data_IF_896065306771
#
_entry.id   IF_896065306771
#
_cell.length_a   1.000
_cell.length_b   1.000
_cell.length_c   1.000
_cell.angle_alpha   90.00
_cell.angle_beta   90.00
_cell.angle_gamma   90.00
#
_symmetry.space_group_name_H-M   'P 1'
#
loop_
_entity.id
_entity.type
_entity.pdbx_description
1 polymer ?
#
# COMPACT_ATOMS: atom_id res chain seq x y z
N UNK A 1 34.03 25.31 1.06
CA UNK A 1 34.80 25.03 2.33
C UNK A 1 35.79 25.58 2.50
N UNK A 2 35.48 26.80 3.41
CA UNK A 2 36.96 27.60 4.17
C UNK A 2 37.93 26.79 5.48
N UNK A 3 39.00 26.38 4.70
CA UNK A 3 39.75 25.53 6.16
C UNK A 3 41.04 27.38 6.33
N UNK A 4 39.46 27.68 6.87
CA UNK A 4 40.39 29.49 7.24
C UNK A 4 41.37 29.14 8.09
N UNK A 5 41.61 28.61 9.29
CA UNK A 5 42.61 28.51 10.35
C UNK A 5 44.25 27.46 10.00
N UNK A 6 44.03 27.17 8.63
CA UNK A 6 45.49 26.59 8.66
C UNK A 6 46.82 27.42 7.74
N UNK A 7 47.65 27.37 8.02
CA UNK A 7 48.45 28.31 7.25
C UNK A 7 49.74 27.23 6.73
N UNK A 8 49.04 26.88 4.95
CA UNK A 8 49.98 25.75 4.16
C UNK A 8 51.14 26.18 3.56
N UNK A 9 51.37 27.63 3.41
CA UNK A 9 52.70 27.90 3.32
C UNK A 9 54.09 28.04 4.72
N UNK A 10 53.73 27.57 5.59
CA UNK A 10 54.73 27.03 6.76
C UNK A 10 55.56 25.88 6.54
N UNK A 11 56.52 26.42 6.20
CA UNK A 11 57.64 25.07 6.52
C UNK A 11 56.66 23.92 7.94
N UNK A 12 57.15 22.92 8.02
CA UNK A 12 56.79 21.96 9.25
C UNK A 12 57.42 22.30 10.19
N UNK A 13 57.09 21.87 11.58
CA UNK A 13 57.68 22.26 12.57
C UNK A 13 59.35 21.32 12.98
N UNK A 14 60.20 21.59 13.47
CA UNK A 14 61.16 20.50 13.79
C UNK A 14 60.19 19.25 14.64
N UNK A 15 61.01 17.97 14.02
CA UNK A 15 60.55 16.99 14.46
C UNK A 15 58.86 16.58 14.52
N UNK A 16 58.17 17.12 13.64
CA UNK A 16 56.84 17.08 13.13
C UNK A 16 56.33 16.51 11.98
N UNK A 17 55.72 15.69 11.59
CA UNK A 17 55.42 15.22 9.71
C UNK A 17 54.20 15.61 9.87
N UNK A 18 54.25 17.01 8.77
CA UNK A 18 53.28 17.53 8.17
C UNK A 18 52.84 16.90 6.88
N UNK A 19 51.77 16.51 6.55
CA UNK A 19 51.29 15.82 5.30
C UNK A 19 50.10 16.85 4.90
N UNK A 20 49.87 16.96 3.40
CA UNK A 20 49.37 17.13 3.17
C UNK A 20 48.61 16.17 1.95
N UNK A 21 47.75 15.36 1.36
CA UNK A 21 47.50 14.79 0.09
C UNK A 21 45.93 14.84 0.17
N UNK A 22 45.39 14.56 -1.26
CA UNK A 22 44.52 14.31 -2.22
C UNK A 22 44.08 13.37 -3.16
N UNK A 23 43.26 12.38 -3.10
CA UNK A 23 43.33 11.40 -3.69
C UNK A 23 41.56 11.61 -4.17
N UNK A 24 41.90 10.58 -5.22
CA UNK A 24 40.13 9.94 -5.36
C UNK A 24 40.66 8.35 -5.01
N UNK A 25 39.54 7.79 -4.28
CA UNK A 25 38.99 6.68 -3.96
C UNK A 25 37.85 5.64 -5.15
N UNK A 26 38.16 4.64 -4.96
CA UNK A 26 36.81 4.27 -6.05
C UNK A 26 36.97 4.49 -7.50
N UNK A 27 36.25 3.93 -7.81
CA UNK A 27 35.77 4.01 -9.39
C UNK A 27 34.51 4.84 -9.94
N UNK A 28 34.71 5.48 -11.28
CA UNK A 28 33.45 6.08 -11.54
C UNK A 28 32.14 4.87 -11.72
N UNK A 29 30.61 5.32 -10.96
CA UNK A 29 30.52 6.84 -10.50
C UNK A 29 30.37 6.63 -8.82
N UNK A 30 30.83 5.87 -8.57
CA UNK A 30 31.14 5.79 -6.92
C UNK A 30 32.78 6.53 -6.31
N UNK A 31 32.85 7.21 -6.91
CA UNK A 31 34.81 7.81 -6.42
C UNK A 31 34.33 8.23 -5.50
N UNK A 32 34.68 8.81 -4.57
CA UNK A 32 34.72 9.61 -3.07
C UNK A 32 36.31 10.58 -3.56
N UNK A 33 36.45 11.53 -3.24
CA UNK A 33 37.41 12.33 -3.56
C UNK A 33 37.66 12.28 -1.79
N UNK A 34 38.90 12.35 -1.58
CA UNK A 34 39.46 12.44 0.41
C UNK A 34 40.33 13.47 -0.01
N UNK A 35 40.46 14.59 0.80
CA UNK A 35 41.39 15.51 0.67
C UNK A 35 41.98 15.40 2.90
N UNK A 36 42.86 15.04 2.68
CA UNK A 36 43.43 14.86 4.31
C UNK A 36 44.90 15.82 4.36
N UNK A 37 44.64 17.01 5.41
CA UNK A 37 45.50 18.12 6.42
C UNK A 37 45.89 17.35 7.36
N UNK A 38 46.99 16.79 7.93
CA UNK A 38 48.08 16.37 8.87
C UNK A 38 48.97 17.31 9.26
N UNK A 39 48.57 17.11 10.80
CA UNK A 39 49.61 17.75 11.40
C UNK A 39 50.24 19.50 11.01
N UNK A 40 49.38 20.00 10.13
CA UNK A 40 49.02 21.37 9.50
C UNK A 40 49.29 22.17 10.48
N UNK A 41 50.27 23.31 10.62
CA UNK A 41 50.21 24.68 11.34
C UNK A 41 48.76 26.01 11.24
N UNK A 42 48.51 26.55 12.42
CA UNK A 42 47.61 27.49 12.09
C UNK A 42 48.00 28.50 11.48
N UNK A 43 47.07 29.33 10.79
CA UNK A 43 47.02 30.81 10.22
C UNK A 43 47.56 31.73 11.48
N UNK A 44 49.34 31.64 11.77
CA UNK A 44 49.24 32.74 12.56
C UNK A 44 51.08 32.92 12.58
N UNK A 45 51.36 34.28 12.27
CA UNK A 45 52.93 34.41 12.09
C UNK A 45 53.30 34.55 13.74
N UNK A 46 52.79 34.29 15.11
CA UNK A 46 53.13 34.56 16.17
C UNK A 46 53.11 33.31 17.45
N UNK A 47 53.06 32.33 16.76
CA UNK A 47 53.37 30.88 17.81
C UNK A 47 52.54 30.13 18.22
N UNK A 48 51.51 30.00 17.20
CA UNK A 48 50.62 29.11 17.51
C UNK A 48 51.10 27.83 16.62
N UNK A 49 51.17 27.52 16.87
CA UNK A 49 52.80 25.94 16.90
C UNK A 49 51.89 24.56 16.85
N UNK A 50 50.65 24.65 17.36
CA UNK A 50 49.57 23.63 17.77
C UNK A 50 49.09 22.45 16.27
N UNK A 51 49.42 21.70 15.90
CA UNK A 51 49.24 20.96 15.03
C UNK A 51 47.44 20.68 14.82
N UNK A 52 47.53 20.81 13.68
CA UNK A 52 45.86 20.88 12.89
C UNK A 52 45.60 19.66 11.85
N UNK A 53 44.80 18.75 12.73
CA UNK A 53 44.22 17.36 11.56
C UNK A 53 42.77 17.29 11.15
N UNK A 54 42.60 17.14 9.53
CA UNK A 54 41.22 17.42 9.53
C UNK A 54 41.50 16.29 8.27
N UNK A 55 40.51 15.87 7.83
CA UNK A 55 40.01 14.69 6.34
C UNK A 55 38.48 15.47 6.08
N UNK A 56 38.61 15.69 4.72
CA UNK A 56 37.21 16.13 3.67
C UNK A 56 37.21 14.55 3.07
N UNK A 57 35.92 13.80 3.00
CA UNK A 57 35.05 13.35 2.41
C UNK A 57 34.14 13.59 1.35
N UNK A 58 33.81 13.94 -0.05
CA UNK A 58 33.08 13.89 -0.58
C UNK A 58 32.93 12.79 -1.84
N UNK A 59 31.43 12.36 -1.86
CA UNK A 59 30.89 11.01 -2.25
C UNK A 59 30.27 11.35 -3.80
N UNK A 60 30.36 11.12 -4.90
CA UNK A 60 30.38 11.64 -6.36
C UNK A 60 28.80 11.14 -6.63
N UNK A 61 27.79 9.85 -5.95
CA UNK A 61 26.87 9.70 -6.26
C UNK A 61 25.82 10.15 -5.15
N UNK A 62 26.17 10.18 -3.86
CA UNK A 62 25.43 10.29 -2.82
C UNK A 62 24.92 11.78 -3.03
N UNK A 63 25.87 12.74 -3.02
CA UNK A 63 26.59 13.98 -2.50
C UNK A 63 26.77 14.12 -0.90
N UNK A 64 27.04 13.16 -0.38
CA UNK A 64 26.90 13.36 1.23
C UNK A 64 28.98 13.72 1.27
N UNK A 65 29.40 14.96 2.00
CA UNK A 65 29.52 15.14 2.28
C UNK A 65 30.58 15.20 4.16
N UNK A 66 31.82 14.82 4.47
CA UNK A 66 31.91 14.46 5.46
C UNK A 66 33.32 15.16 5.84
N UNK A 67 33.37 15.05 7.05
CA UNK A 67 34.53 16.30 7.61
C UNK A 67 34.60 15.48 8.97
N UNK A 68 36.05 14.55 9.20
CA UNK A 68 36.54 14.52 10.27
C UNK A 68 37.85 14.98 10.74
N UNK A 69 37.62 15.48 11.89
CA UNK A 69 39.13 16.31 13.17
C UNK A 69 39.07 15.39 14.01
N UNK A 70 40.28 15.35 13.41
CA UNK A 70 41.13 14.34 14.48
C UNK A 70 41.56 15.32 15.63
N UNK A 71 42.54 16.67 15.18
CA UNK A 71 42.45 17.07 16.49
C UNK A 71 42.26 19.30 15.72
N UNK A 72 41.63 19.62 16.41
CA UNK A 72 41.83 21.01 16.54
C UNK A 72 41.89 21.49 17.45
N UNK A 73 42.99 22.68 18.08
CA UNK A 73 43.03 23.48 18.90
C UNK A 73 43.13 24.86 18.91
N UNK A 74 43.23 25.88 20.13
CA UNK A 74 42.47 27.15 19.78
C UNK A 74 43.67 27.59 19.85
N UNK A 75 44.16 28.90 19.04
CA UNK A 75 44.93 29.62 19.06
C UNK A 75 44.54 31.32 19.44
N UNK A 76 45.19 31.70 19.58
CA UNK A 76 45.02 33.41 20.00
C UNK A 76 44.65 34.40 18.61
N UNK A 77 44.87 34.10 17.90
CA UNK A 77 44.58 34.57 16.07
C UNK A 77 43.14 34.12 15.91
N UNK A 78 42.62 35.73 15.30
CA UNK A 78 41.17 35.56 15.31
C UNK A 78 40.46 35.09 16.26
N UNK A 79 40.52 35.57 17.33
CA UNK A 79 39.90 34.81 18.66
C UNK A 79 39.71 33.61 19.15
N UNK A 80 40.34 32.50 18.13
CA UNK A 80 40.33 31.32 17.75
C UNK A 80 39.41 30.66 17.18
N UNK A 81 38.48 31.76 16.85
CA UNK A 81 37.19 31.47 15.76
C UNK A 81 37.75 30.01 14.87
N UNK A 82 36.74 29.11 15.12
CA UNK A 82 36.45 28.26 13.77
C UNK A 82 35.52 27.84 13.18
N UNK A 83 35.37 27.14 12.03
CA UNK A 83 34.28 26.91 11.57
C UNK A 83 34.23 24.98 10.59
N UNK A 84 32.67 24.42 11.63
CA UNK A 84 33.11 23.17 10.25
C UNK A 84 31.46 23.37 9.53
N UNK A 85 30.98 23.52 8.06
CA UNK A 85 30.14 23.52 7.52
C UNK A 85 30.71 23.73 6.35
N UNK A 86 29.50 23.78 5.42
CA UNK A 86 29.52 23.77 3.71
C UNK A 86 28.90 24.98 3.22
N UNK A 87 28.82 25.76 2.52
CA UNK A 87 28.70 26.50 1.35
C UNK A 87 28.23 26.32 0.28
N UNK A 88 27.09 27.56 -0.45
CA UNK A 88 26.98 27.36 -1.69
C UNK A 88 28.16 28.11 -2.56
N UNK A 89 27.90 27.98 -3.67
CA UNK A 89 28.97 28.48 -4.67
C UNK A 89 29.05 29.90 -4.60
N UNK A 90 28.08 30.86 -4.49
CA UNK A 90 27.79 32.12 -4.07
C UNK A 90 28.00 32.88 -2.70
N UNK A 91 28.33 31.80 -1.91
CA UNK A 91 28.81 32.17 -0.35
C UNK A 91 27.80 33.03 -0.18
N UNK A 92 26.44 32.48 -0.34
CA UNK A 92 25.43 33.35 -0.15
C UNK A 92 24.65 32.62 1.13
N UNK A 93 24.57 30.99 0.89
CA UNK A 93 23.80 30.01 1.91
C UNK A 93 25.01 28.96 2.22
N UNK A 94 24.85 28.85 3.74
CA UNK A 94 25.44 27.95 4.53
C UNK A 94 25.43 27.25 5.12
N UNK A 95 25.74 25.99 5.56
CA UNK A 95 24.84 25.24 6.76
C UNK A 95 26.50 24.73 7.72
N UNK A 96 26.53 24.98 8.59
CA UNK A 96 27.31 24.36 9.76
C UNK A 96 26.75 23.59 10.66
N UNK A 97 27.76 22.52 11.18
CA UNK A 97 27.45 21.70 12.18
C UNK A 97 27.12 22.07 13.59
N UNK A 98 26.19 21.71 14.37
CA UNK A 98 25.67 21.84 15.48
C UNK A 98 26.55 22.82 16.44
N UNK A 99 27.20 23.81 17.03
CA UNK A 99 28.26 24.07 17.59
C UNK A 99 29.12 24.55 17.21
N UNK A 100 29.36 24.12 15.93
CA UNK A 100 30.65 24.50 14.79
C UNK A 100 30.48 25.68 13.73
N UNK A 101 29.46 26.65 14.12
CA UNK A 101 29.19 27.60 13.34
C UNK A 101 30.20 29.28 13.99
N UNK A 102 31.63 28.82 13.70
CA UNK A 102 32.41 29.79 14.29
C UNK A 102 32.83 30.07 15.69
N UNK A 103 33.42 31.03 16.42
CA UNK A 103 33.77 30.62 18.32
C UNK A 103 35.16 29.76 18.45
N UNK A 104 35.15 29.87 19.41
CA UNK A 104 36.28 29.56 20.19
C UNK A 104 35.96 27.89 20.76
N UNK A 105 36.52 26.91 20.07
CA UNK A 105 36.41 25.30 20.08
C UNK A 105 37.35 24.57 20.29
N UNK A 106 37.42 23.36 20.87
CA UNK A 106 38.20 22.39 20.35
C UNK A 106 37.92 21.31 20.27
N UNK A 107 38.53 20.46 19.48
CA UNK A 107 37.81 19.03 18.85
C UNK A 107 39.26 17.79 18.68
N UNK A 108 38.65 17.12 18.99
CA UNK A 108 39.49 15.63 18.91
C UNK A 108 38.59 13.95 18.50
N UNK A 109 39.26 13.38 17.25
CA UNK A 109 38.77 12.51 16.65
C UNK A 109 37.08 12.56 16.95
N UNK A 110 36.62 13.58 16.07
CA UNK A 110 35.02 14.64 15.91
C UNK A 110 34.70 14.08 14.08
N UNK A 111 33.57 13.35 14.09
CA UNK A 111 32.98 13.55 12.59
C UNK A 111 31.70 14.21 12.55
N UNK A 112 31.55 15.31 11.04
CA UNK A 112 30.48 15.33 10.52
C UNK A 112 30.15 15.12 9.46
N UNK A 113 28.92 15.07 9.28
CA UNK A 113 28.09 14.35 8.24
C UNK A 113 27.22 15.61 7.38
N UNK A 114 27.24 15.92 6.44
CA UNK A 114 26.25 16.51 5.26
C UNK A 114 25.84 16.16 4.56
N UNK A 115 24.44 15.62 4.79
CA UNK A 115 23.65 14.88 3.53
C UNK A 115 22.53 15.87 2.99
N UNK A 116 22.61 15.48 1.95
CA UNK A 116 21.50 16.50 1.00
C UNK A 116 19.87 16.45 1.74
N UNK A 117 19.19 17.45 2.14
CA UNK A 117 17.61 17.30 1.89
C UNK A 117 17.18 17.06 0.69
N UNK A 118 16.64 15.59 0.19
CA UNK A 118 15.99 15.69 -0.32
C UNK A 118 15.79 14.13 -1.04
N UNK A 119 15.45 13.42 -2.41
CA UNK A 119 15.88 12.02 -2.28
C UNK A 119 16.64 11.83 -2.81
N UNK A 120 17.20 10.93 -2.56
CA UNK A 120 18.88 10.24 -2.15
C UNK A 120 18.81 9.24 -3.73
N UNK A 121 19.51 9.58 -5.00
CA UNK A 121 20.28 8.82 -6.04
C UNK A 121 19.19 9.27 -7.38
N UNK A 122 19.34 9.32 -8.27
CA UNK A 122 18.42 9.25 -9.42
C UNK A 122 17.54 8.18 -9.91
N UNK A 123 16.66 7.23 -9.21
CA UNK A 123 15.49 6.52 -9.05
C UNK A 123 15.00 6.57 -10.75
N UNK A 124 15.23 6.12 -11.82
CA UNK A 124 13.84 5.65 -12.87
C UNK A 124 13.20 4.80 -12.02
N UNK A 125 11.52 4.65 -13.28
CA UNK A 125 10.96 3.73 -12.94
C UNK A 125 10.35 3.54 -14.26
N UNK A 126 9.82 2.35 -14.69
CA UNK A 126 9.67 1.71 -15.92
C UNK A 126 8.43 0.66 -15.17
N UNK A 127 7.36 0.61 -15.50
CA UNK A 127 6.13 -0.51 -15.24
C UNK A 127 5.75 -0.67 -16.16
N UNK A 128 5.03 -2.01 -16.42
CA UNK A 128 4.82 -2.98 -17.30
C UNK A 128 3.82 -3.83 -16.75
N UNK A 129 3.02 -5.14 -17.75
CA UNK A 129 2.27 -6.11 -17.54
C UNK A 129 3.05 -7.05 -16.43
N UNK A 130 2.47 -7.97 -15.57
CA UNK A 130 3.50 -9.16 -14.92
C UNK A 130 2.69 -10.24 -15.28
N UNK A 131 3.44 -11.00 -15.51
CA UNK A 131 3.71 -12.55 -15.61
C UNK A 131 2.97 -12.88 -14.22
N UNK A 132 2.59 -14.42 -14.47
CA UNK A 132 2.68 -15.55 -13.29
C UNK A 132 3.72 -15.50 -12.35
N UNK A 133 4.71 -15.12 -12.58
CA UNK A 133 6.33 -15.14 -11.99
C UNK A 133 6.78 -13.75 -11.60
N UNK A 134 5.75 -12.71 -11.74
CA UNK A 134 6.10 -11.03 -11.64
C UNK A 134 7.32 -10.51 -12.50
N UNK A 135 7.42 -10.94 -13.72
CA UNK A 135 8.04 -10.43 -14.42
C UNK A 135 7.87 -9.48 -15.52
N UNK A 136 8.54 -8.49 -16.14
CA UNK A 136 8.04 -7.43 -16.52
C UNK A 136 7.47 -8.65 -18.24
N UNK A 137 6.46 -7.92 -18.97
CA UNK A 137 5.94 -8.51 -20.08
C UNK A 137 5.50 -7.38 -20.95
N UNK A 138 5.52 -7.05 -21.93
CA UNK A 138 5.65 -5.99 -22.89
C UNK A 138 5.90 -4.87 -22.90
N UNK A 139 5.54 -3.61 -23.28
CA UNK A 139 5.73 -2.33 -23.61
C UNK A 139 6.04 -1.80 -22.19
N UNK A 140 6.70 -0.70 -22.20
CA UNK A 140 6.61 0.04 -20.50
C UNK A 140 5.49 1.05 -20.90
N UNK A 141 4.34 1.22 -20.00
CA UNK A 141 2.91 1.83 -19.32
C UNK A 141 3.28 3.06 -18.67
N UNK A 142 4.25 3.45 -18.24
CA UNK A 142 4.62 4.48 -17.52
C UNK A 142 5.99 4.72 -16.90
N UNK A 143 6.51 5.34 -16.92
CA UNK A 143 7.61 6.32 -16.23
C UNK A 143 7.88 6.92 -14.86
N UNK A 144 6.89 7.43 -14.55
CA UNK A 144 6.38 7.80 -13.34
C UNK A 144 6.71 7.27 -11.81
N UNK A 145 6.41 8.30 -10.98
CA UNK A 145 6.43 6.67 -9.28
C UNK A 145 5.17 6.64 -9.41
N UNK A 146 4.01 6.71 -9.64
CA UNK A 146 2.84 6.57 -9.65
C UNK A 146 2.48 6.52 -11.39
N UNK A 147 1.57 5.31 -11.47
CA UNK A 147 0.67 4.79 -12.68
C UNK A 147 -0.82 4.44 -12.56
N UNK A 148 -1.46 5.30 -13.43
CA UNK A 148 -2.73 5.77 -13.23
C UNK A 148 -3.10 4.19 -14.36
N UNK A 149 -4.30 3.13 -14.03
CA UNK A 149 -4.72 2.22 -14.65
C UNK A 149 -5.84 2.04 -14.58
N UNK A 150 -6.45 1.52 -15.92
CA UNK A 150 -7.81 1.32 -15.60
C UNK A 150 -8.39 -0.09 -16.54
N UNK A 151 -7.80 -1.33 -15.41
CA UNK A 151 -7.91 -2.74 -15.90
C UNK A 151 -9.73 -3.22 -15.70
N UNK A 152 -9.92 -4.15 -16.92
CA UNK A 152 -10.98 -4.40 -17.06
C UNK A 152 -11.42 -5.85 -16.36
N UNK A 153 -10.27 -6.23 -16.16
CA UNK A 153 -9.78 -7.81 -15.70
C UNK A 153 -8.95 -8.26 -14.69
N UNK A 154 -8.88 -8.83 -13.78
CA UNK A 154 -7.79 -8.57 -12.56
C UNK A 154 -6.34 -8.82 -13.40
N UNK A 155 -5.37 -7.45 -13.10
CA UNK A 155 -4.21 -7.53 -13.76
C UNK A 155 -3.19 -7.20 -13.38
N UNK A 156 -2.24 -7.91 -13.33
CA UNK A 156 -0.54 -7.65 -12.21
C UNK A 156 0.29 -6.63 -13.02
N UNK A 157 0.49 -5.88 -12.22
CA UNK A 157 1.64 -4.84 -12.96
C UNK A 157 2.93 -4.63 -12.02
N UNK A 158 4.22 -4.96 -12.56
CA UNK A 158 5.04 -4.75 -12.00
C UNK A 158 5.78 -3.34 -12.13
N UNK A 159 6.56 -2.73 -11.35
CA UNK A 159 7.24 -1.96 -11.38
C UNK A 159 8.76 -2.11 -11.37
N UNK A 160 10.17 -1.62 -12.08
CA UNK A 160 11.02 -1.63 -12.33
C UNK A 160 12.10 -0.11 -11.82
N UNK A 161 12.20 -0.52 -10.19
CA UNK A 161 12.91 0.78 -9.99
C UNK A 161 14.62 0.34 -10.15
N UNK A 162 14.81 1.40 -11.02
CA UNK A 162 16.38 1.34 -11.53
C UNK A 162 16.90 2.18 -10.93
N UNK A 163 17.74 1.86 -9.88
CA UNK A 163 18.95 2.88 -9.00
C UNK A 163 20.36 2.82 -9.48
N UNK A 164 20.34 4.19 -9.87
CA UNK A 164 21.71 4.15 -10.92
C UNK A 164 22.58 4.11 -9.73
N UNK A 165 23.97 2.49 -9.63
CA UNK A 165 24.75 2.02 -8.64
C UNK A 165 26.07 2.71 -8.98
N UNK A 166 26.94 2.21 -8.23
CA UNK A 166 28.51 2.46 -8.74
C UNK A 166 28.92 1.86 -9.67
N UNK A 167 28.27 0.95 -10.55
CA UNK A 167 28.50 0.15 -11.81
C UNK A 167 27.59 0.85 -12.73
N UNK A 168 28.06 1.17 -13.75
CA UNK A 168 27.12 1.87 -14.61
C UNK A 168 26.39 0.65 -15.49
N UNK A 169 27.06 -0.17 -15.79
CA UNK A 169 26.49 -1.90 -16.62
C UNK A 169 25.83 -2.62 -15.90
N UNK A 170 25.41 -2.24 -14.52
CA UNK A 170 25.14 -3.18 -13.50
C UNK A 170 24.03 -2.39 -12.19
N UNK A 171 23.26 -1.25 -13.26
CA UNK A 171 22.27 -0.51 -12.19
C UNK A 171 21.63 -1.79 -11.39
N UNK A 172 21.26 -1.62 -9.65
CA UNK A 172 20.45 -2.38 -9.07
C UNK A 172 19.05 -1.97 -9.60
N UNK A 173 18.44 -2.77 -10.15
CA UNK A 173 17.21 -2.82 -9.81
C UNK A 173 16.55 -3.91 -8.90
N UNK A 174 15.38 -3.45 -8.25
CA UNK A 174 14.50 -3.68 -7.41
C UNK A 174 13.65 -3.77 -8.48
N UNK A 175 12.43 -4.47 -7.96
CA UNK A 175 10.92 -4.95 -8.49
C UNK A 175 10.08 -5.14 -7.63
N UNK A 176 9.00 -4.33 -7.57
CA UNK A 176 7.85 -5.17 -6.86
C UNK A 176 6.59 -5.13 -7.62
N UNK A 177 5.57 -5.80 -7.33
CA UNK A 177 4.36 -6.47 -8.11
C UNK A 177 3.03 -5.97 -7.36
N UNK A 178 2.00 -5.37 -8.28
CA UNK A 178 1.14 -4.95 -7.44
C UNK A 178 -0.02 -5.47 -8.52
N UNK A 179 -1.46 -6.41 -7.62
CA UNK A 179 -2.36 -6.82 -8.84
C UNK A 179 -3.50 -5.56 -8.16
N UNK A 180 -3.69 -5.44 -9.17
CA UNK A 180 -5.07 -4.67 -9.75
C UNK A 180 -6.22 -5.46 -9.73
N UNK A 181 -7.24 -6.16 -8.60
CA UNK A 181 -8.05 -6.99 -8.85
C UNK A 181 -9.62 -6.55 -9.56
N UNK A 182 -10.30 -6.82 -10.42
CA UNK A 182 -11.24 -6.21 -11.05
C UNK A 182 -12.19 -7.48 -10.99
N UNK A 183 -13.78 -7.51 -10.40
CA UNK A 183 -14.57 -8.28 -9.80
C UNK A 183 -13.84 -9.37 -9.04
N UNK A 184 -13.03 -9.25 -7.60
CA UNK A 184 -13.62 -10.37 -6.54
C UNK A 184 -15.00 -10.53 -6.00
N UNK A 185 -15.26 -11.56 -5.52
CA UNK A 185 -15.96 -12.56 -5.96
C UNK A 185 -17.60 -12.12 -5.95
N UNK A 186 -18.26 -12.28 -6.87
CA UNK A 186 -19.58 -12.42 -6.51
C UNK A 186 -19.96 -13.90 -6.32
N UNK A 187 -19.90 -13.92 -5.15
CA UNK A 187 -20.57 -15.34 -4.33
C UNK A 187 -21.58 -15.45 -5.63
N UNK A 188 -22.09 -16.67 -5.32
CA UNK A 188 -23.16 -17.07 -5.81
C UNK A 188 -24.31 -16.65 -6.23
N UNK A 189 -25.28 -16.13 -7.14
CA UNK A 189 -26.39 -15.44 -6.82
C UNK A 189 -27.27 -16.39 -5.93
N UNK A 190 -27.34 -15.37 -4.69
CA UNK A 190 -28.47 -16.13 -3.55
C UNK A 190 -29.63 -15.98 -4.39
N UNK A 191 -30.15 -17.22 -3.35
CA UNK A 191 -31.83 -17.86 -4.09
C UNK A 191 -32.85 -16.97 -3.65
N UNK A 192 -33.96 -16.63 -4.05
CA UNK A 192 -35.30 -16.00 -3.92
C UNK A 192 -35.65 -17.23 -2.81
N UNK A 193 -36.47 -16.90 -1.54
CA UNK A 193 -37.35 -17.21 -0.86
C UNK A 193 -38.41 -17.08 -0.49
N UNK A 194 -39.79 -17.98 -0.58
CA UNK A 194 -40.95 -17.72 -0.53
C UNK A 194 -41.71 -18.76 0.11
N UNK A 195 -42.43 -18.64 1.21
CA UNK A 195 -43.46 -19.09 2.13
C UNK A 195 -44.39 -19.06 1.35
N UNK A 196 -45.52 -20.08 1.86
CA UNK A 196 -46.80 -19.96 1.19
C UNK A 196 -47.81 -19.43 2.73
N UNK A 197 -48.60 -18.51 2.22
CA UNK A 197 -49.65 -17.44 3.17
C UNK A 197 -49.97 -18.27 4.11
N UNK A 198 -49.88 -19.62 3.97
CA UNK A 198 -50.86 -20.65 5.02
C UNK A 198 -49.97 -21.46 5.55
N UNK A 199 -48.90 -20.96 5.90
CA UNK A 199 -47.29 -21.68 6.74
C UNK A 199 -47.66 -21.81 8.19
N UNK A 200 -47.34 -21.92 9.03
CA UNK A 200 -47.74 -21.48 10.45
C UNK A 200 -46.59 -20.56 11.04
N UNK A 201 -45.91 -20.12 10.26
CA UNK A 201 -44.67 -18.68 10.37
C UNK A 201 -44.26 -18.13 9.24
N UNK A 202 -45.29 -17.35 8.03
CA UNK A 202 -45.10 -17.88 7.03
C UNK A 202 -44.12 -16.38 6.71
N UNK A 203 -44.17 -15.14 7.91
CA UNK A 203 -43.70 -13.40 8.22
C UNK A 203 -42.27 -13.78 8.34
N UNK A 204 -41.45 -15.19 8.72
CA UNK A 204 -40.53 -15.57 9.36
C UNK A 204 -39.71 -15.91 8.10
N UNK A 205 -38.61 -15.65 7.73
CA UNK A 205 -37.03 -16.26 6.77
C UNK A 205 -36.01 -16.19 7.40
N UNK A 206 -35.78 -17.32 7.17
CA UNK A 206 -34.33 -17.37 7.49
C UNK A 206 -33.24 -16.80 6.30
N UNK A 207 -33.02 -15.35 6.21
CA UNK A 207 -32.10 -15.52 4.81
C UNK A 207 -30.97 -15.28 5.65
N UNK A 208 -30.03 -15.66 6.38
CA UNK A 208 -28.70 -16.62 6.42
C UNK A 208 -28.48 -17.71 5.82
N UNK A 209 -29.65 -18.93 5.16
CA UNK A 209 -29.46 -19.64 4.60
C UNK A 209 -28.85 -19.78 3.06
N UNK A 210 -28.76 -18.21 2.75
CA UNK A 210 -27.73 -17.76 1.55
C UNK A 210 -26.38 -17.94 1.55
N UNK A 211 -26.04 -17.61 3.47
CA UNK A 211 -24.67 -17.45 3.25
C UNK A 211 -23.85 -18.49 2.67
N UNK A 212 -23.84 -19.87 2.93
CA UNK A 212 -23.32 -20.99 1.91
C UNK A 212 -23.49 -21.01 0.26
N UNK A 213 -24.95 -20.58 0.14
CA UNK A 213 -24.96 -20.03 -1.72
C UNK A 213 -23.81 -18.66 -1.83
N UNK A 214 -23.99 -18.05 -1.57
CA UNK A 214 -22.91 -16.89 -1.59
C UNK A 214 -21.86 -17.15 -1.74
N UNK A 215 -21.09 -17.94 -0.45
CA UNK A 215 -19.82 -18.07 -0.25
C UNK A 215 -19.67 -19.35 -1.42
N UNK A 216 -20.50 -19.82 -1.88
CA UNK A 216 -19.67 -21.04 -3.03
C UNK A 216 -18.38 -21.88 -3.12
N UNK A 217 -18.09 -22.48 -1.34
CA UNK A 217 -16.74 -23.08 -1.16
C UNK A 217 -15.41 -22.10 -1.13
N UNK A 218 -15.94 -20.21 -1.14
CA UNK A 218 -15.12 -19.70 -0.50
C UNK A 218 -14.85 -20.14 1.03
N UNK A 219 -13.36 -19.55 1.30
CA UNK A 219 -13.06 -19.87 2.92
C UNK A 219 -14.24 -18.41 3.36
N UNK A 220 -14.71 -19.01 4.63
CA UNK A 220 -15.36 -18.43 5.48
C UNK A 220 -14.37 -17.03 6.23
N UNK A 221 -13.06 -17.73 6.43
CA UNK A 221 -12.08 -16.74 6.80
C UNK A 221 -11.94 -15.26 6.38
N UNK A 222 -11.91 -16.03 4.88
CA UNK A 222 -11.47 -14.49 3.55
C UNK A 222 -12.32 -13.84 3.63
N UNK A 223 -13.85 -13.84 3.50
CA UNK A 223 -14.99 -13.62 3.28
C UNK A 223 -16.05 -13.39 4.67
N UNK A 224 -16.58 -12.09 4.18
CA UNK A 224 -17.57 -11.50 5.38
C UNK A 224 -19.05 -11.39 4.25
N UNK A 225 -19.88 -12.10 5.28
CA UNK A 225 -21.58 -12.12 4.23
C UNK A 225 -21.85 -11.24 5.21
N UNK A 226 -22.85 -10.17 5.22
CA UNK A 226 -23.80 -9.30 5.92
C UNK A 226 -25.03 -8.77 5.11
N UNK A 227 -26.27 -8.88 5.86
CA UNK A 227 -27.55 -8.62 5.38
C UNK A 227 -27.77 -7.22 5.81
N UNK A 228 -28.79 -6.39 4.78
CA UNK A 228 -28.99 -5.32 4.91
C UNK A 228 -30.82 -4.81 4.61
N UNK A 229 -31.61 -4.45 4.83
CA UNK A 229 -32.95 -3.91 5.02
C UNK A 229 -33.16 -3.38 3.63
N UNK A 230 -32.39 -2.87 2.87
CA UNK A 230 -32.39 -1.87 2.11
C UNK A 230 -31.12 -1.67 1.27
N UNK A 231 -31.05 -1.31 0.35
CA UNK A 231 -29.74 -0.80 -0.30
C UNK A 231 -29.32 0.49 0.04
N UNK A 232 -30.09 1.41 0.55
CA UNK A 232 -29.42 2.74 1.39
C UNK A 232 -28.66 2.50 2.99
N UNK A 233 -29.23 1.14 3.68
CA UNK A 233 -28.64 0.53 5.02
C UNK A 233 -27.08 -0.20 4.27
N UNK A 234 -26.70 -0.74 3.04
CA UNK A 234 -26.33 -1.25 2.57
C UNK A 234 -24.91 -0.29 2.47
N UNK A 235 -25.54 0.71 1.40
CA UNK A 235 -24.51 1.59 1.34
C UNK A 235 -24.27 2.92 2.87
N UNK A 236 -24.92 2.61 3.45
CA UNK A 236 -24.14 3.42 4.89
C UNK A 236 -23.16 2.32 6.13
N UNK A 237 -23.44 0.69 5.74
CA UNK A 237 -22.92 0.48 6.52
C UNK A 237 -23.87 -0.26 7.53
N UNK A 238 -24.76 -0.51 7.79
CA UNK A 238 -25.92 -0.48 9.09
C UNK A 238 -26.35 -2.52 8.60
N UNK A 239 -25.85 -3.15 9.34
CA UNK A 239 -26.44 -4.06 8.99
C UNK A 239 -27.62 -4.68 9.99
N UNK A 240 -28.37 -5.33 9.52
CA UNK A 240 -29.38 -6.52 10.51
C UNK A 240 -28.84 -7.36 11.09
N UNK A 241 -27.60 -7.75 11.03
CA UNK A 241 -26.73 -8.08 12.51
C UNK A 241 -24.91 -7.78 11.82
N UNK A 242 -24.44 -7.58 13.25
CA UNK A 242 -23.09 -6.84 13.27
C UNK A 242 -22.16 -8.48 13.15
N UNK A 243 -22.63 -9.56 13.20
CA UNK A 243 -22.17 -10.97 13.30
C UNK A 243 -21.81 -11.55 11.38
N UNK A 244 -20.84 -11.17 11.24
CA UNK A 244 -20.46 -12.35 9.97
C UNK A 244 -20.60 -13.31 9.39
N UNK A 245 -21.58 -13.67 8.23
CA UNK A 245 -21.30 -15.24 8.23
C UNK A 245 -22.81 -15.93 8.51
N UNK A 246 -23.99 -15.41 9.37
CA UNK A 246 -24.63 -15.71 9.70
C UNK A 246 -25.55 -17.03 9.03
N UNK A 247 -25.50 -17.98 8.97
CA UNK A 247 -26.01 -19.12 8.53
C UNK A 247 -27.82 -19.38 9.09
N UNK A 248 -28.60 -18.73 10.32
CA UNK A 248 -29.96 -19.04 10.69
C UNK A 248 -30.27 -17.61 11.14
N UNK A 249 -29.75 -16.62 10.45
CA UNK A 249 -30.31 -15.13 10.72
C UNK A 249 -31.85 -14.93 10.13
N UNK A 250 -32.43 -14.46 10.89
CA UNK A 250 -34.00 -14.82 10.82
C UNK A 250 -34.50 -13.22 10.19
N UNK A 251 -35.17 -13.18 9.03
CA UNK A 251 -35.91 -12.00 9.19
C UNK A 251 -37.52 -11.46 9.29
N UNK A 252 -37.89 -10.83 10.19
CA UNK A 252 -39.46 -11.16 10.42
C UNK A 252 -39.96 -9.85 9.12
N UNK A 253 -40.79 -10.57 8.28
CA UNK A 253 -41.35 -9.68 6.90
C UNK A 253 -42.49 -8.78 7.88
N UNK A 254 -42.94 -7.70 7.78
CA UNK A 254 -44.65 -6.55 8.18
C UNK A 254 -45.02 -7.58 7.27
N UNK A 255 -46.43 -7.17 7.68
CA UNK A 255 -47.60 -7.62 7.05
C UNK A 255 -48.16 -7.38 5.79
N UNK A 256 -47.19 -6.20 5.19
CA UNK A 256 -47.68 -5.59 4.02
C UNK A 256 -46.36 -4.55 3.52
N UNK A 257 -45.46 -5.07 1.91
CA UNK A 257 -46.06 -5.98 0.73
C UNK A 257 -45.47 -7.42 1.22
N UNK A 258 -46.67 -8.51 0.11
CA UNK A 258 -46.39 -9.59 0.41
C UNK A 258 -44.79 -9.93 -0.50
N UNK A 259 -44.48 -9.27 -0.90
CA UNK A 259 -42.78 -9.33 -1.62
C UNK A 259 -41.58 -8.48 -1.02
N UNK A 260 -40.33 -8.68 -0.87
CA UNK A 260 -39.21 -7.75 -0.06
C UNK A 260 -38.45 -8.03 -0.83
N UNK A 261 -37.30 -7.27 -1.08
CA UNK A 261 -35.60 -7.48 -1.37
C UNK A 261 -34.70 -6.98 -0.16
N UNK A 262 -34.17 -8.23 -0.24
CA UNK A 262 -33.36 -8.22 0.80
C UNK A 262 -31.79 -8.18 0.42
N UNK A 263 -31.12 -7.37 0.74
CA UNK A 263 -29.36 -6.52 0.20
C UNK A 263 -28.93 -7.29 0.83
N UNK A 264 -27.82 -7.91 -0.07
CA UNK A 264 -26.47 -8.54 1.13
C UNK A 264 -25.10 -7.95 0.51
N UNK A 265 -23.94 -7.48 1.55
CA UNK A 265 -22.47 -7.62 1.20
C UNK A 265 -21.83 -8.33 1.24
N UNK A 266 -20.61 -8.56 0.41
CA UNK A 266 -19.62 -9.93 0.14
C UNK A 266 -18.33 -8.83 0.76
N UNK A 267 -17.74 -8.87 1.74
CA UNK A 267 -16.48 -7.94 1.80
C UNK A 267 -15.38 -9.20 1.99
N UNK A 268 -14.27 -8.93 0.75
CA UNK A 268 -12.75 -9.99 1.10
C UNK A 268 -11.97 -9.36 1.88
N UNK A 269 -11.98 -10.04 3.03
CA UNK A 269 -10.80 -9.31 4.50
C UNK A 269 -9.25 -8.98 4.01
N UNK A 270 -8.97 -9.60 3.04
CA UNK A 270 -7.44 -9.12 2.61
C UNK A 270 -7.36 -7.74 1.51
N UNK A 271 -8.33 -7.50 0.70
CA UNK A 271 -8.64 -6.41 -0.50
C UNK A 271 -9.30 -5.46 0.27
N UNK A 272 -10.45 -5.41 1.10
CA UNK A 272 -11.39 -4.34 1.59
C UNK A 272 -12.29 -4.36 -0.09
N UNK A 273 -12.36 -5.41 -0.50
CA UNK A 273 -13.25 -4.84 -1.48
C UNK A 273 -14.46 -5.34 -1.47
N UNK A 274 -15.66 -4.96 -1.23
CA UNK A 274 -16.78 -5.17 -0.96
C UNK A 274 -17.85 -5.48 -2.46
N UNK A 275 -18.35 -6.25 -2.66
CA UNK A 275 -19.38 -6.49 -3.81
C UNK A 275 -20.93 -6.28 -2.95
N UNK A 276 -22.08 -5.58 -3.45
CA UNK A 276 -23.35 -5.58 -3.02
C UNK A 276 -24.52 -6.21 -4.23
N UNK A 277 -25.24 -7.33 -3.48
CA UNK A 277 -26.45 -7.81 -4.25
C UNK A 277 -27.62 -7.61 -3.29
N UNK A 278 -28.26 -8.32 -4.48
CA UNK A 278 -29.89 -8.59 -3.66
C UNK A 278 -30.55 -9.79 -3.72
N UNK A 279 -31.59 -10.32 -3.80
CA UNK A 279 -32.51 -11.36 -3.56
C UNK A 279 -33.72 -11.13 -2.89
N UNK A 280 -34.98 -12.29 -3.46
CA UNK A 280 -35.90 -11.60 -3.01
C UNK A 280 -36.97 -12.21 -1.87
N UNK A 281 -37.17 -12.19 -0.96
CA UNK A 281 -38.52 -12.50 0.01
C UNK A 281 -39.73 -12.79 -0.11
N UNK A 282 -40.69 -13.58 0.04
CA UNK A 282 -41.91 -13.20 0.10
C UNK A 282 -43.19 -14.11 -0.04
N UNK A 283 -44.19 -13.70 0.20
CA UNK A 283 -45.51 -14.90 0.40
C UNK A 283 -46.52 -14.96 -0.82
N UNK A 284 -46.22 -16.11 -0.56
CA UNK A 284 -47.35 -16.58 -2.01
C UNK A 284 -48.48 -17.16 -1.96
N UNK A 285 -49.33 -16.94 -2.44
CA UNK A 285 -50.65 -17.93 -2.42
C UNK A 285 -50.46 -19.00 -3.04
N UNK A 286 -50.39 -20.18 -2.19
CA UNK A 286 -50.14 -21.62 -2.35
C UNK A 286 -51.16 -22.68 -2.44
N UNK A 287 -52.70 -21.88 -2.28
CA UNK A 287 -54.05 -22.24 -2.84
C UNK A 287 -54.28 -22.49 -3.63
N UNK A 288 -54.17 -23.82 -4.45
CA UNK A 288 -54.96 -23.60 -5.73
C UNK A 288 -55.71 -24.22 -5.59
N UNK A 289 -57.08 -23.50 -6.06
CA UNK A 289 -58.34 -23.88 -5.91
C UNK A 289 -58.17 -24.89 -8.13
N UNK A 290 -58.56 -26.10 -8.27
CA UNK A 290 -58.85 -26.34 -8.72
C UNK A 290 -60.19 -26.43 -9.52
N UNK A 291 -60.70 -25.25 -10.38
CA UNK A 291 -61.82 -25.41 -10.96
C UNK A 291 -61.83 -25.82 -12.32
N UNK A 292 -62.35 -27.31 -12.50
CA UNK A 292 -62.71 -28.02 -13.76
C UNK A 292 -64.30 -27.47 -14.32
N UNK A 293 -64.48 -27.09 -15.26
CA UNK A 293 -65.95 -27.31 -15.96
C UNK A 293 -65.99 -28.38 -16.28
N UNK A 294 -67.34 -29.03 -16.48
CA UNK A 294 -68.02 -29.91 -16.68
C UNK A 294 -68.19 -29.26 -18.60
N UNK A 295 -67.49 -29.23 -19.87
CA UNK A 295 -67.66 -28.69 -20.79
C UNK A 295 -68.44 -29.51 -21.86
N UNK A 296 -68.57 -31.27 -21.81
CA UNK A 296 -68.98 -32.15 -22.67
C UNK A 296 -70.06 -32.86 -22.02
N UNK A 297 -70.69 -32.43 -20.78
CA UNK A 297 -71.61 -33.21 -19.45
C UNK A 297 -71.56 -34.59 -20.19
N UNK A 298 -70.05 -35.28 -19.51
CA UNK A 298 -69.89 -36.51 -18.88
C UNK A 298 -69.92 -36.86 -17.97
N UNK A 299 -70.18 -36.13 -16.77
CA UNK A 299 -70.12 -36.29 -15.61
C UNK A 299 -68.55 -36.97 -15.14
N UNK A 300 -67.55 -36.32 -15.92
CA UNK A 300 -66.10 -37.09 -16.05
C UNK A 300 -64.98 -35.64 -16.37
N UNK A 301 -64.47 -35.25 -15.53
CA UNK A 301 -63.15 -34.30 -15.39
C UNK A 301 -62.05 -34.62 -15.04
N UNK A 302 -61.05 -34.29 -15.93
CA UNK A 302 -59.57 -34.86 -15.99
C UNK A 302 -59.11 -33.50 -14.82
N UNK A 303 -58.74 -33.97 -13.94
CA UNK A 303 -57.62 -32.99 -13.42
C UNK A 303 -56.25 -33.03 -13.31
N UNK A 304 -55.59 -32.19 -14.28
CA UNK A 304 -54.26 -32.57 -14.06
C UNK A 304 -53.07 -31.47 -13.51
N UNK A 305 -52.51 -32.24 -11.85
CA UNK A 305 -51.94 -30.99 -11.39
C UNK A 305 -50.88 -31.02 -12.38
N UNK A 306 -50.60 -31.34 -13.08
CA UNK A 306 -49.03 -30.98 -14.19
C UNK A 306 -48.99 -30.12 -14.65
N UNK A 307 -50.86 -29.46 -14.97
CA UNK A 307 -50.76 -28.06 -16.28
C UNK A 307 -50.73 -27.22 -14.81
N UNK A 308 -50.45 -27.05 -13.57
CA UNK A 308 -50.24 -26.08 -12.52
C UNK A 308 -48.98 -26.13 -12.01
N UNK A 309 -48.28 -27.15 -11.98
CA UNK A 309 -46.87 -27.60 -11.78
C UNK A 309 -45.89 -26.16 -12.06
N UNK A 310 -45.98 -25.17 -12.54
CA UNK A 310 -45.51 -24.51 -13.41
C UNK A 310 -46.02 -22.69 -12.17
N UNK A 311 -46.99 -22.98 -11.16
CA UNK A 311 -46.87 -22.59 -9.70
C UNK A 311 -46.34 -22.86 -8.73
N UNK A 312 -46.26 -24.19 -8.59
CA UNK A 312 -45.58 -25.08 -7.46
C UNK A 312 -44.09 -24.72 -7.84
N UNK A 313 -43.18 -24.95 -8.79
CA UNK A 313 -41.79 -25.38 -9.03
C UNK A 313 -41.34 -23.95 -8.86
N UNK A 314 -41.63 -23.54 -7.97
CA UNK A 314 -40.51 -22.45 -7.29
C UNK A 314 -39.69 -23.02 -5.74
N UNK A 315 -40.35 -24.07 -5.29
CA UNK A 315 -39.78 -24.65 -3.88
C UNK A 315 -38.87 -25.65 -4.12
N UNK A 316 -37.70 -25.74 -3.53
CA UNK A 316 -36.82 -26.77 -3.83
C UNK A 316 -37.27 -27.84 -2.65
N UNK A 317 -37.24 -28.82 -2.72
CA UNK A 317 -36.74 -30.41 -2.44
C UNK A 317 -36.81 -30.23 -1.07
N UNK A 318 -38.18 -30.06 -0.24
CA UNK A 318 -38.32 -30.01 1.26
C UNK A 318 -39.35 -31.01 2.20
N UNK A 319 -41.13 -30.25 1.54
CA UNK A 319 -41.67 -30.37 2.16
C UNK A 319 -43.02 -31.18 1.21
N UNK A 320 -42.73 -32.70 1.88
CA UNK A 320 -43.75 -33.62 1.67
C UNK A 320 -44.87 -33.54 1.78
N UNK A 321 -45.71 -32.53 1.01
CA UNK A 321 -47.19 -32.63 1.26
C UNK A 321 -48.00 -33.61 1.62
N UNK A 322 -48.36 -34.25 2.57
CA UNK A 322 -49.36 -35.27 3.02
C UNK A 322 -50.69 -33.99 2.74
N UNK A 323 -51.41 -34.70 2.21
CA UNK A 323 -52.97 -34.08 1.98
C UNK A 323 -53.77 -34.65 2.65
N UNK A 324 -54.37 -34.60 3.48
CA UNK A 324 -55.45 -35.02 4.22
C UNK A 324 -57.24 -35.10 3.84
#
# INVERSE_FOLDING_TARGET
MLLQDLNIERAPLPGITTKIEFYTSGVFPCRSFVANWENVQHFSTGGCIDPQSYQLVMYESTNIVEIHVRNRSVCSWNGGNGLIGIQNDNGTQALAAPGRNTGNWTAREEGWRFSPAGAQVGVTYAWYLADAAGQPTGPVLGTSQTLNVSPTVTTNYVVVATIQTCNPTEPLKVKDVTTVKVNEPAGEKPLDIFHCDTDTNPLQFNIGSNTNVILDGLVHSDFEVFYYASELDADNDTPLSYTANETSLIFNMPATPRTREIWYVVNDIASDCREKGSFKIGLLDCKIDLIACDTDNDDTEVLDLNDYIALIDTSNTGDNLTLA
#
